data_IF_726464291218
#
_entry.id   IF_726464291218
#
_cell.length_a   1.000
_cell.length_b   1.000
_cell.length_c   1.000
_cell.angle_alpha   90.00
_cell.angle_beta   90.00
_cell.angle_gamma   90.00
#
_symmetry.space_group_name_H-M   'P 1'
#
loop_
_entity.id
_entity.type
_entity.pdbx_description
1 polymer ?
#
# COMPACT_ATOMS: atom_id res chain seq x y z
N UNK A 1 15.25 19.58 9.32
CA UNK A 1 14.09 19.07 11.21
C UNK A 1 13.79 19.94 11.67
N UNK A 2 13.08 20.19 12.33
CA UNK A 2 12.68 21.27 13.83
C UNK A 2 13.65 20.45 14.97
N UNK A 3 13.10 21.45 16.00
CA UNK A 3 13.67 20.66 16.96
C UNK A 3 12.75 20.41 17.63
N UNK A 4 11.37 20.44 17.24
CA UNK A 4 10.35 19.36 17.83
C UNK A 4 10.36 18.33 17.23
N UNK A 5 10.83 18.31 15.69
CA UNK A 5 10.45 16.72 15.23
C UNK A 5 12.05 15.90 15.50
N UNK A 6 13.09 16.08 16.41
CA UNK A 6 13.77 15.65 16.70
C UNK A 6 13.59 15.37 18.42
N UNK A 7 12.86 16.30 18.70
CA UNK A 7 12.58 15.82 20.39
C UNK A 7 11.42 14.83 20.52
N UNK A 8 10.49 14.32 19.08
CA UNK A 8 10.14 13.52 19.33
C UNK A 8 10.22 12.50 18.89
N UNK A 9 11.10 12.23 18.05
CA UNK A 9 12.42 10.68 17.39
C UNK A 9 12.65 10.30 18.41
N UNK A 10 13.71 11.27 19.84
CA UNK A 10 14.19 10.92 20.56
C UNK A 10 13.62 10.23 21.43
N UNK A 11 12.76 10.46 21.62
CA UNK A 11 11.42 10.21 22.83
C UNK A 11 11.00 8.48 22.34
N UNK A 12 10.60 9.21 20.97
CA UNK A 12 10.05 7.45 20.66
C UNK A 12 11.18 6.39 20.49
N UNK A 13 12.11 6.85 20.32
CA UNK A 13 13.29 5.45 20.16
C UNK A 13 13.56 5.42 21.92
N UNK A 14 13.34 6.18 22.56
CA UNK A 14 13.64 5.58 24.34
C UNK A 14 12.37 4.40 24.72
N UNK A 15 11.50 4.67 23.81
CA UNK A 15 10.09 3.82 24.43
C UNK A 15 10.70 2.22 24.19
N UNK A 16 10.07 1.68 25.32
CA UNK A 16 10.25 0.11 25.14
C UNK A 16 9.45 -0.61 23.53
N UNK A 17 10.35 -1.41 23.27
CA UNK A 17 9.52 -1.73 21.67
C UNK A 17 8.32 -2.17 21.49
N UNK A 18 7.78 -2.40 22.69
CA UNK A 18 5.89 -2.74 22.28
C UNK A 18 5.44 -1.26 22.10
N UNK A 19 5.48 -0.48 22.36
CA UNK A 19 5.39 1.38 22.45
C UNK A 19 6.11 2.07 21.59
N UNK A 20 7.28 1.67 21.04
CA UNK A 20 7.61 1.77 19.75
C UNK A 20 6.98 1.56 18.40
N UNK A 21 6.34 0.15 18.87
CA UNK A 21 5.62 -0.34 17.40
C UNK A 21 4.20 0.02 17.73
N UNK A 22 3.87 0.63 18.12
CA UNK A 22 2.43 1.36 18.37
C UNK A 22 2.61 2.56 17.88
N UNK A 23 3.73 3.52 18.12
CA UNK A 23 3.72 4.73 17.58
C UNK A 23 4.17 4.75 16.17
N UNK A 24 4.79 3.72 15.77
CA UNK A 24 5.14 3.41 14.26
C UNK A 24 3.57 3.02 13.38
N UNK A 25 2.96 2.09 13.87
CA UNK A 25 1.11 1.59 13.89
C UNK A 25 0.74 2.98 13.20
N UNK A 26 0.56 3.72 14.72
CA UNK A 26 -0.31 5.35 14.68
C UNK A 26 0.35 6.35 13.51
N UNK A 27 1.80 6.44 13.33
CA UNK A 27 2.03 7.17 12.35
C UNK A 27 1.72 6.82 10.87
N UNK A 28 2.06 5.48 10.70
CA UNK A 28 2.03 4.99 9.30
C UNK A 28 0.42 5.44 9.10
N UNK A 29 -0.67 4.79 10.01
CA UNK A 29 -2.00 4.76 9.78
C UNK A 29 -2.44 6.63 9.54
N UNK A 30 -1.91 7.40 10.24
CA UNK A 30 -1.70 8.89 9.79
C UNK A 30 -1.50 9.31 8.26
N UNK A 31 -0.67 8.81 8.08
CA UNK A 31 0.02 8.64 6.58
C UNK A 31 -0.92 8.15 5.60
N UNK A 32 -1.26 6.99 5.60
CA UNK A 32 -2.28 5.96 5.00
C UNK A 32 -3.68 6.58 4.76
N UNK A 33 -3.82 7.82 4.52
CA UNK A 33 -5.51 8.27 4.51
C UNK A 33 -5.97 8.16 3.02
N UNK A 34 -7.34 7.40 3.20
CA UNK A 34 -7.46 7.55 1.65
C UNK A 34 -7.56 8.65 0.81
N UNK A 35 -7.96 8.56 -0.43
CA UNK A 35 -7.43 10.14 -1.34
C UNK A 35 -8.97 9.41 -2.04
N UNK A 36 -10.28 10.05 -1.92
CA UNK A 36 -11.24 9.59 -2.80
C UNK A 36 -11.22 9.74 -4.06
N UNK A 37 -9.88 10.95 -4.18
CA UNK A 37 -10.05 11.23 -6.02
C UNK A 37 -9.29 9.95 -6.71
N UNK A 38 -8.43 9.62 -5.68
CA UNK A 38 -7.35 8.27 -6.23
C UNK A 38 -8.69 6.91 -6.51
N UNK A 39 -9.14 7.17 -5.04
CA UNK A 39 -10.14 5.98 -4.75
C UNK A 39 -11.13 6.13 -6.52
N UNK A 40 -11.01 6.80 -6.34
CA UNK A 40 -12.35 7.15 -7.76
C UNK A 40 -11.81 6.65 -9.54
N UNK A 41 -10.52 7.00 -9.14
CA UNK A 41 -9.35 7.02 -10.56
C UNK A 41 -9.28 4.99 -10.37
N UNK A 42 -8.99 5.19 -9.06
CA UNK A 42 -8.95 3.19 -9.47
C UNK A 42 -10.30 2.47 -9.45
N UNK A 43 -11.10 2.92 -9.17
CA UNK A 43 -12.56 2.26 -9.24
C UNK A 43 -12.78 2.24 -11.04
N UNK A 44 -12.55 3.11 -11.66
CA UNK A 44 -12.85 3.30 -13.08
C UNK A 44 -11.61 1.77 -14.09
N UNK A 45 -10.19 2.16 -13.51
CA UNK A 45 -9.37 1.40 -14.28
C UNK A 45 -9.98 0.00 -14.12
N UNK A 46 -10.59 -0.04 -13.07
CA UNK A 46 -10.58 -1.47 -12.08
C UNK A 46 -12.05 -2.25 -13.32
N UNK A 47 -13.06 -1.34 -13.50
CA UNK A 47 -14.08 -1.57 -14.09
C UNK A 47 -13.80 -1.52 -15.73
N UNK A 48 -12.70 -0.80 -16.22
CA UNK A 48 -12.08 -0.59 -17.70
C UNK A 48 -11.39 -1.89 -17.50
N UNK A 49 -10.59 -2.50 -17.02
CA UNK A 49 -9.60 -4.04 -17.18
C UNK A 49 -10.33 -4.69 -17.33
N UNK A 50 -11.73 -4.94 -16.27
CA UNK A 50 -12.60 -6.42 -16.18
C UNK A 50 -13.55 -5.92 -17.53
N UNK A 51 -14.08 -4.85 -18.29
CA UNK A 51 -14.33 -5.15 -19.57
C UNK A 51 -13.51 -5.26 -20.61
N UNK A 52 -12.35 -5.14 -20.82
CA UNK A 52 -11.31 -4.92 -21.53
C UNK A 52 -10.73 -6.77 -21.58
N UNK A 53 -10.52 -7.04 -20.53
CA UNK A 53 -10.53 -8.67 -20.41
C UNK A 53 -11.61 -9.35 -20.76
N UNK A 54 -12.82 -8.95 -20.39
CA UNK A 54 -14.18 -10.00 -20.58
C UNK A 54 -14.57 -10.04 -22.32
N UNK A 55 -13.87 -8.49 -22.89
CA UNK A 55 -14.15 -7.99 -23.99
C UNK A 55 -13.11 -8.62 -25.11
N UNK A 56 -11.86 -9.24 -24.61
CA UNK A 56 -10.64 -10.31 -25.37
C UNK A 56 -9.62 -9.14 -25.66
N UNK A 57 -9.99 -7.75 -25.71
CA UNK A 57 -9.25 -6.68 -25.91
C UNK A 57 -7.27 -6.67 -24.99
N UNK A 58 -7.82 -6.97 -23.67
CA UNK A 58 -6.96 -6.93 -22.73
C UNK A 58 -6.28 -8.32 -22.74
N UNK A 59 -4.71 -8.34 -23.41
CA UNK A 59 -3.62 -9.27 -22.98
C UNK A 59 -3.82 -9.91 -21.57
N UNK A 60 -4.06 -11.27 -21.54
CA UNK A 60 -3.66 -12.07 -19.97
C UNK A 60 -2.70 -13.41 -20.26
N UNK A 61 -2.22 -13.38 -18.95
CA UNK A 61 -1.40 -14.76 -18.51
C UNK A 61 -2.06 -15.82 -17.89
N UNK A 62 -2.37 -16.99 -18.25
CA UNK A 62 -2.66 -18.38 -17.11
C UNK A 62 -2.15 -18.12 -16.10
N UNK A 63 -2.55 -18.69 -14.64
CA UNK A 63 -2.01 -18.88 -14.11
C UNK A 63 -1.20 -19.53 -13.73
N UNK A 64 -0.79 -20.43 -14.58
CA UNK A 64 0.30 -21.61 -15.10
C UNK A 64 1.16 -21.27 -15.83
N UNK A 65 1.23 -19.33 -16.44
CA UNK A 65 2.65 -18.95 -16.81
C UNK A 65 3.21 -18.77 -16.13
N UNK A 66 2.10 -17.85 -14.62
CA UNK A 66 2.86 -17.16 -14.03
C UNK A 66 3.44 -18.03 -12.73
N UNK A 67 3.26 -19.27 -12.50
CA UNK A 67 3.60 -20.01 -11.58
C UNK A 67 4.81 -20.68 -12.23
N UNK A 68 5.41 -20.70 -13.57
CA UNK A 68 6.23 -21.26 -14.11
C UNK A 68 7.62 -20.91 -13.20
N UNK A 69 7.76 -19.85 -13.25
CA UNK A 69 9.24 -19.52 -11.87
C UNK A 69 9.46 -19.98 -10.77
N UNK A 70 8.57 -20.92 -10.22
CA UNK A 70 8.11 -20.83 -9.10
C UNK A 70 8.36 -22.42 -8.56
N UNK A 71 8.39 -23.26 -9.74
CA UNK A 71 7.84 -24.70 -10.22
C UNK A 71 9.57 -25.54 -9.72
N UNK A 72 10.57 -25.09 -9.09
CA UNK A 72 12.04 -25.31 -8.53
C UNK A 72 11.95 -25.87 -7.58
#
# INVERSE_FOLDING_TARGET
MSTETQAIIDRALSLPPADQALVVDKLLSSLDQPDEAIDALWRKEVEDRIKAYKEGTLKSLSLEEVLAKYRS
#
